data_IF_103279127386
#
_entry.id   IF_103279127386
#
_cell.length_a   1.000
_cell.length_b   1.000
_cell.length_c   1.000
_cell.angle_alpha   90.00
_cell.angle_beta   90.00
_cell.angle_gamma   90.00
#
_symmetry.space_group_name_H-M   'P 1'
#
loop_
_entity.id
_entity.type
_entity.pdbx_description
1 polymer ?
#
# COMPACT_ATOMS: atom_id res chain seq x y z
N UNK A 1 5.77 3.34 -13.18
CA UNK A 1 6.28 4.39 -12.10
C UNK A 1 4.49 4.54 -11.27
N UNK A 2 4.84 4.43 -9.77
CA UNK A 2 4.01 4.57 -9.22
C UNK A 2 4.69 6.10 -8.01
N UNK A 3 3.58 6.45 -7.40
CA UNK A 3 3.70 7.24 -6.07
C UNK A 3 2.74 7.39 -4.87
N UNK A 4 2.78 7.79 -4.17
CA UNK A 4 1.89 7.59 -2.56
C UNK A 4 2.09 8.96 -1.79
N UNK A 5 0.89 8.97 -1.38
CA UNK A 5 0.09 10.20 -0.49
C UNK A 5 -0.58 10.19 0.86
N UNK A 6 -0.31 11.15 1.93
CA UNK A 6 -1.35 12.23 2.69
C UNK A 6 -0.13 13.21 3.15
N UNK A 7 -0.50 13.83 4.03
CA UNK A 7 -1.57 15.28 4.75
C UNK A 7 -1.14 16.78 4.69
N UNK A 8 -1.81 17.67 4.93
CA UNK A 8 -2.02 18.80 5.07
C UNK A 8 -1.97 19.63 3.72
N UNK A 9 -3.24 20.03 3.49
CA UNK A 9 -3.79 20.65 2.01
C UNK A 9 -2.54 21.47 1.27
N UNK A 10 -2.49 22.57 2.20
CA UNK A 10 -1.28 23.63 1.40
C UNK A 10 -0.08 23.01 1.07
N UNK A 11 0.07 22.18 1.56
CA UNK A 11 1.67 21.21 1.22
C UNK A 11 1.53 20.93 0.08
N UNK A 12 0.79 19.50 0.02
CA UNK A 12 0.29 18.16 -0.59
C UNK A 12 -0.41 19.15 -1.98
N UNK A 13 -1.10 19.88 -2.12
CA UNK A 13 -1.89 20.43 -2.92
C UNK A 13 -0.56 21.73 -4.16
N UNK A 14 0.11 21.84 -3.25
CA UNK A 14 1.75 22.47 -3.83
C UNK A 14 2.46 21.31 -4.53
N UNK A 15 3.13 20.57 -3.75
CA UNK A 15 4.38 19.58 -3.96
C UNK A 15 3.65 18.18 -4.82
N UNK A 16 2.62 17.86 -4.08
CA UNK A 16 1.80 16.29 -5.52
C UNK A 16 1.31 17.12 -7.10
N UNK A 17 1.62 18.05 -7.62
CA UNK A 17 1.05 18.29 -8.64
C UNK A 17 2.58 18.57 -9.29
N UNK A 18 3.57 19.05 -8.44
CA UNK A 18 4.86 19.19 -8.84
C UNK A 18 5.66 17.77 -8.99
N UNK A 19 5.65 16.40 -8.04
CA UNK A 19 5.55 15.29 -7.86
C UNK A 19 5.49 14.65 -9.36
N UNK A 20 3.62 14.62 -9.40
CA UNK A 20 3.12 14.01 -10.68
C UNK A 20 3.78 14.23 -11.88
N UNK A 21 4.27 15.60 -12.38
CA UNK A 21 4.42 16.62 -13.30
C UNK A 21 6.11 15.88 -14.00
N UNK A 22 6.84 15.60 -13.05
CA UNK A 22 8.27 15.37 -12.93
C UNK A 22 8.53 14.13 -13.33
N UNK A 23 7.94 13.18 -12.34
CA UNK A 23 7.57 11.86 -12.38
C UNK A 23 7.03 10.90 -13.45
N UNK A 24 5.93 11.33 -13.82
CA UNK A 24 4.99 11.16 -14.64
C UNK A 24 4.24 9.73 -14.73
N UNK A 25 3.67 9.44 -13.42
CA UNK A 25 3.57 8.16 -13.07
C UNK A 25 2.46 7.19 -13.71
N UNK A 26 2.54 6.69 -14.65
CA UNK A 26 1.41 5.58 -14.87
C UNK A 26 0.19 4.98 -14.22
N UNK A 27 0.80 5.03 -12.86
CA UNK A 27 -0.29 4.96 -11.84
C UNK A 27 0.28 5.38 -10.84
N UNK A 28 -0.85 5.62 -9.35
CA UNK A 28 -0.44 6.20 -8.37
C UNK A 28 -1.24 5.29 -7.15
N UNK A 29 -0.45 5.36 -6.21
CA UNK A 29 -0.85 3.80 -5.55
C UNK A 29 -0.71 4.61 -3.80
N UNK A 30 -2.36 4.93 -2.95
CA UNK A 30 -2.03 5.50 -1.86
C UNK A 30 -2.10 4.20 -0.99
N UNK A 31 -1.39 4.26 -0.01
CA UNK A 31 -1.00 2.79 0.92
C UNK A 31 -1.87 3.23 2.41
N UNK A 32 -2.81 3.87 1.91
CA UNK A 32 -3.59 4.14 3.53
C UNK A 32 -3.49 5.50 4.63
N UNK A 33 -4.09 5.75 5.26
CA UNK A 33 -4.64 6.72 6.35
C UNK A 33 -4.25 7.73 5.63
N UNK A 34 -5.83 8.16 4.77
CA UNK A 34 -6.16 9.01 3.79
C UNK A 34 -6.82 10.23 4.93
N UNK A 35 -7.24 10.18 5.88
CA UNK A 35 -7.76 10.51 6.87
C UNK A 35 -7.59 10.54 8.38
N UNK A 36 -7.06 11.57 8.64
CA UNK A 36 -6.67 11.26 10.41
C UNK A 36 -7.97 11.64 11.32
N UNK A 37 -9.23 11.73 10.74
CA UNK A 37 -10.11 11.52 11.62
C UNK A 37 -11.52 10.73 10.95
N UNK A 38 -10.93 9.41 10.14
CA UNK A 38 -11.49 8.33 9.54
C UNK A 38 -12.84 7.98 9.60
N UNK A 39 -12.40 7.77 11.65
CA UNK A 39 -13.05 6.68 12.17
C UNK A 39 -13.97 7.30 13.20
N UNK A 40 -14.05 8.41 13.49
CA UNK A 40 -14.79 9.47 14.30
C UNK A 40 -15.25 10.34 13.08
N UNK A 41 -15.32 10.75 12.27
CA UNK A 41 -16.02 11.13 11.08
C UNK A 41 -17.51 11.13 10.90
N UNK A 42 -18.72 12.16 11.33
CA UNK A 42 -19.77 11.75 10.27
C UNK A 42 -19.66 11.84 8.83
N UNK A 43 -20.60 11.24 8.01
CA UNK A 43 -20.47 10.93 6.56
C UNK A 43 -20.71 12.05 5.93
N UNK A 44 -20.93 13.58 6.59
CA UNK A 44 -20.77 14.30 5.85
C UNK A 44 -19.46 15.17 5.84
N UNK A 45 -18.64 14.80 7.40
CA UNK A 45 -17.18 15.09 7.19
C UNK A 45 -16.23 13.94 6.30
N UNK A 46 -16.94 13.08 6.37
CA UNK A 46 -16.04 11.62 5.59
C UNK A 46 -16.01 12.58 3.68
N UNK A 47 -17.07 13.01 3.33
CA UNK A 47 -17.81 13.44 2.39
C UNK A 47 -16.57 14.62 1.85
N UNK A 48 -16.72 15.60 2.95
CA UNK A 48 -15.35 16.86 2.80
C UNK A 48 -13.99 15.98 2.41
N UNK A 49 -13.86 15.31 3.51
CA UNK A 49 -12.55 14.79 3.36
C UNK A 49 -12.01 14.27 1.86
N UNK A 50 -13.01 13.44 1.54
CA UNK A 50 -13.01 13.04 0.19
C UNK A 50 -13.10 14.02 -1.11
N UNK A 51 -13.84 15.25 -0.50
CA UNK A 51 -13.74 16.19 -2.28
C UNK A 51 -12.05 16.72 -1.31
N UNK A 52 -11.70 17.13 -0.37
CA UNK A 52 -10.68 17.41 -0.20
C UNK A 52 -9.60 16.73 -0.92
N UNK A 53 -9.67 15.42 -0.57
CA UNK A 53 -8.89 14.48 -1.36
C UNK A 53 -8.70 14.26 -2.71
N UNK A 54 -9.79 14.88 -3.75
CA UNK A 54 -9.78 14.69 -4.58
C UNK A 54 -9.64 16.18 -5.10
N UNK A 55 -9.50 17.23 -4.64
CA UNK A 55 -9.00 18.60 -4.73
C UNK A 55 -7.60 18.46 -4.91
N UNK A 56 -6.67 17.82 -3.95
CA UNK A 56 -5.45 17.93 -4.02
C UNK A 56 -5.57 16.93 -5.54
N UNK A 57 -5.87 15.64 -4.98
CA UNK A 57 -5.01 14.25 -5.98
C UNK A 57 -5.46 14.12 -7.80
N UNK A 58 -6.60 15.07 -7.83
CA UNK A 58 -7.36 14.73 -9.08
C UNK A 58 -8.01 13.86 -9.66
N UNK A 59 -8.14 12.62 -8.50
CA UNK A 59 -8.49 11.73 -8.19
C UNK A 59 -9.81 11.02 -9.62
N UNK A 60 -10.60 11.75 -9.22
CA UNK A 60 -12.24 11.18 -9.86
C UNK A 60 -12.22 11.70 -11.38
N UNK A 61 -11.11 12.31 -11.88
CA UNK A 61 -10.69 12.53 -13.69
C UNK A 61 -9.55 11.50 -13.90
N UNK A 62 -9.35 10.78 -12.92
CA UNK A 62 -7.63 9.85 -13.33
C UNK A 62 -7.88 8.49 -12.67
N UNK A 63 -9.26 8.55 -11.87
CA UNK A 63 -9.32 6.93 -11.19
C UNK A 63 -9.45 5.55 -11.34
N UNK A 64 -9.05 5.15 -12.81
CA UNK A 64 -8.59 4.36 -13.41
C UNK A 64 -7.04 4.05 -13.27
N UNK A 65 -6.13 4.98 -13.13
CA UNK A 65 -4.85 5.36 -12.35
C UNK A 65 -4.10 5.14 -11.16
N UNK A 66 -5.17 5.00 -10.04
CA UNK A 66 -5.24 5.32 -8.41
C UNK A 66 -5.45 3.93 -8.18
N UNK A 67 -4.62 2.93 -6.83
CA UNK A 67 -4.60 2.11 -6.46
C UNK A 67 -4.80 2.34 -5.15
N UNK A 68 -6.05 2.93 -4.24
CA UNK A 68 -6.06 3.64 -2.94
C UNK A 68 -6.72 2.01 -1.81
N UNK A 69 -5.52 1.84 -0.78
CA UNK A 69 -6.13 0.74 0.10
C UNK A 69 -6.23 1.80 0.95
N UNK A 70 -7.14 1.01 2.31
CA UNK A 70 -7.61 1.70 3.46
C UNK A 70 -6.17 1.39 4.59
N UNK A 71 -6.10 2.86 5.21
CA UNK A 71 -4.88 2.46 6.57
C UNK A 71 -5.49 2.19 8.17
N UNK A 72 -5.49 1.97 8.73
CA UNK A 72 -6.12 1.76 10.32
C UNK A 72 -6.97 2.92 10.80
N UNK A 73 -6.81 4.54 10.44
CA UNK A 73 -7.23 5.52 10.59
C UNK A 73 -8.31 5.80 9.78
N UNK A 74 -8.33 4.99 8.52
CA UNK A 74 -9.92 5.11 7.75
C UNK A 74 -10.69 4.43 8.07
N UNK A 75 -10.76 3.22 8.73
CA UNK A 75 -11.24 1.94 8.66
C UNK A 75 -11.11 1.26 9.80
N UNK A 76 -10.70 1.25 10.98
CA UNK A 76 -10.73 1.14 12.33
C UNK A 76 -9.56 0.15 12.94
N UNK A 77 -8.46 0.05 12.21
CA UNK A 77 -7.73 -0.84 12.09
C UNK A 77 -6.70 -1.49 14.02
N UNK A 78 -6.57 -0.45 14.21
CA UNK A 78 -5.90 -0.34 15.45
C UNK A 78 -6.37 -0.58 16.45
N UNK A 79 -8.02 -0.09 16.53
CA UNK A 79 -8.76 -0.42 17.95
C UNK A 79 -9.82 -0.93 17.76
N UNK A 80 -10.44 -1.76 16.44
CA UNK A 80 -11.41 -2.26 16.27
C UNK A 80 -11.05 -3.69 15.12
N UNK A 81 -10.26 -3.70 14.44
CA UNK A 81 -10.11 -5.04 13.09
C UNK A 81 -10.99 -4.87 12.74
N UNK A 82 -11.67 -5.92 12.05
CA UNK A 82 -12.70 -6.12 11.20
C UNK A 82 -14.18 -6.32 11.85
N UNK A 83 -14.17 -5.68 13.21
CA UNK A 83 -15.28 -5.49 14.14
C UNK A 83 -16.74 -4.64 13.56
N UNK A 84 -16.19 -3.15 12.96
CA UNK A 84 -16.30 -2.16 12.19
C UNK A 84 -16.65 -2.51 10.97
N UNK A 85 -17.56 -2.91 10.51
CA UNK A 85 -17.92 -3.55 9.09
C UNK A 85 -18.54 -1.97 8.09
N UNK A 86 -18.95 -1.15 9.11
CA UNK A 86 -19.62 0.07 8.36
C UNK A 86 -18.33 0.87 7.90
N UNK A 87 -17.25 1.58 8.91
CA UNK A 87 -15.93 2.16 8.08
C UNK A 87 -15.53 1.26 6.92
N UNK A 88 -15.57 0.20 6.85
CA UNK A 88 -14.96 -0.42 5.68
C UNK A 88 -15.96 -0.45 4.85
N UNK A 89 -17.18 -0.21 4.82
CA UNK A 89 -18.52 0.23 3.67
C UNK A 89 -18.27 1.61 3.59
N UNK A 90 -18.10 2.45 4.36
CA UNK A 90 -18.08 3.59 3.91
C UNK A 90 -16.73 3.92 3.12
N UNK A 91 -15.48 3.27 3.79
CA UNK A 91 -14.28 3.29 2.34
C UNK A 91 -14.49 2.91 1.17
N UNK A 92 -15.51 1.57 0.77
CA UNK A 92 -16.00 1.09 -0.48
C UNK A 92 -16.34 1.86 -0.98
N UNK A 93 -17.34 2.73 -0.51
CA UNK A 93 -18.01 3.33 -1.13
C UNK A 93 -17.47 5.11 -1.97
N UNK A 94 -16.59 4.84 -1.79
CA UNK A 94 -15.37 6.10 -2.26
C UNK A 94 -14.48 6.02 -2.37
N UNK A 95 -13.59 4.58 -2.70
CA UNK A 95 -12.40 4.38 -3.33
C UNK A 95 -12.21 2.60 -3.68
N UNK A 96 -13.75 1.70 -3.75
CA UNK A 96 -13.89 0.56 -4.35
C UNK A 96 -13.37 0.03 -3.32
N UNK A 97 -13.35 -1.64 -3.70
CA UNK A 97 -13.42 -2.69 -3.28
C UNK A 97 -11.70 -2.80 -2.47
N UNK A 98 -12.43 -3.15 -1.08
CA UNK A 98 -10.63 -3.01 -0.73
C UNK A 98 -9.94 -4.33 -0.56
N UNK A 99 -10.48 -5.47 -1.02
CA UNK A 99 -9.46 -6.29 -1.37
C UNK A 99 -10.12 -6.30 -3.03
N UNK A 100 -8.89 -6.42 -4.06
CA UNK A 100 -8.56 -6.21 -5.43
C UNK A 100 -7.59 -6.67 -6.09
N UNK A 101 -7.29 -7.53 -7.27
CA UNK A 101 -6.94 -7.57 -8.01
C UNK A 101 -6.24 -6.69 -9.49
N UNK A 102 -5.80 -5.65 -10.10
CA UNK A 102 -5.68 -4.96 -10.97
C UNK A 102 -4.24 -5.50 -11.82
N UNK A 103 -4.39 -4.86 -12.51
CA UNK A 103 -3.52 -5.65 -14.15
C UNK A 103 -2.94 -4.26 -14.79
N UNK A 104 -1.55 -4.04 -15.12
CA UNK A 104 -1.18 -3.56 -15.97
C UNK A 104 0.41 -4.53 -16.95
N UNK A 105 -0.26 -4.82 -17.73
CA UNK A 105 0.80 -5.51 -18.67
C UNK A 105 1.32 -6.83 -17.85
N UNK A 106 2.13 -7.01 -18.00
CA UNK A 106 3.39 -8.13 -17.30
C UNK A 106 2.91 -7.91 -15.78
N UNK A 107 2.56 -6.79 -14.87
CA UNK A 107 2.62 -6.89 -13.35
C UNK A 107 0.77 -6.63 -12.82
N UNK A 108 0.94 -7.13 -11.74
CA UNK A 108 -0.41 -7.44 -11.28
C UNK A 108 -0.14 -6.75 -9.77
N UNK A 109 -1.11 -6.18 -9.32
CA UNK A 109 -1.05 -5.14 -7.86
C UNK A 109 -2.13 -5.85 -7.02
N UNK A 110 -1.91 -6.88 -5.86
CA UNK A 110 -3.39 -6.82 -5.08
C UNK A 110 -3.55 -5.94 -3.97
N UNK A 111 -4.22 -5.22 -4.39
CA UNK A 111 -4.66 -4.69 -3.40
C UNK A 111 -5.31 -5.49 -1.94
N UNK A 112 -4.93 -5.19 -0.76
CA UNK A 112 -5.23 -5.89 0.41
C UNK A 112 -5.61 -4.79 1.64
N UNK A 113 -6.57 -5.01 2.49
CA UNK A 113 -7.01 -5.02 3.75
C UNK A 113 -6.76 -5.93 4.99
N UNK A 114 -5.91 -6.11 5.33
CA UNK A 114 -5.09 -7.08 6.55
C UNK A 114 -4.67 -6.01 7.78
N UNK A 115 -4.91 -6.46 8.96
CA UNK A 115 -4.35 -5.35 9.87
C UNK A 115 -3.90 -6.46 10.48
N UNK A 116 -3.36 -5.71 11.84
CA UNK A 116 -2.51 -6.68 12.74
C UNK A 116 -3.02 -7.78 13.52
N UNK A 117 -4.57 -7.47 13.36
CA UNK A 117 -5.33 -8.60 14.37
C UNK A 117 -5.66 -9.66 13.18
N UNK A 118 -5.97 -9.25 11.82
CA UNK A 118 -6.61 -10.24 11.03
C UNK A 118 -5.39 -11.56 10.61
N UNK A 119 -6.05 -12.67 11.39
CA UNK A 119 -5.33 -13.79 10.75
C UNK A 119 -5.79 -14.09 8.96
N UNK A 120 -4.51 -15.02 8.66
CA UNK A 120 -4.64 -15.35 6.94
C UNK A 120 -4.93 -16.20 6.88
N UNK A 121 -6.75 -16.23 6.75
CA UNK A 121 -7.45 -17.93 7.41
C UNK A 121 -9.16 -17.47 6.93
N UNK A 122 -9.71 -18.32 6.55
CA UNK A 122 -11.07 -18.33 6.54
C UNK A 122 -11.70 -17.11 5.14
N UNK A 123 -12.42 -16.14 5.92
CA UNK A 123 -13.24 -15.14 4.84
C UNK A 123 -11.95 -14.45 4.45
N UNK A 124 -10.54 -13.59 4.96
CA UNK A 124 -10.00 -12.63 4.33
C UNK A 124 -9.07 -13.67 3.30
N UNK A 125 -8.57 -14.91 3.46
CA UNK A 125 -7.78 -15.95 2.92
C UNK A 125 -8.77 -16.04 1.78
N UNK A 126 -9.81 -16.55 1.75
CA UNK A 126 -11.37 -16.77 0.82
C UNK A 126 -11.41 -15.83 -0.22
N UNK A 127 -11.71 -14.36 0.38
CA UNK A 127 -11.77 -13.27 -0.39
C UNK A 127 -10.38 -12.80 -1.49
N UNK A 128 -9.28 -13.19 -1.21
CA UNK A 128 -8.13 -13.03 -1.48
C UNK A 128 -7.91 -14.05 -2.61
N UNK A 129 -8.19 -15.34 -2.46
CA UNK A 129 -8.47 -16.50 -3.21
C UNK A 129 -9.18 -16.27 -4.40
N UNK A 130 -10.30 -15.51 -4.39
CA UNK A 130 -11.25 -15.13 -5.26
C UNK A 130 -10.64 -14.38 -6.50
N UNK A 131 -9.38 -13.39 -5.91
CA UNK A 131 -9.23 -12.18 -6.96
C UNK A 131 -8.00 -13.13 -8.03
N UNK A 132 -7.00 -14.21 -7.17
CA UNK A 132 -5.54 -14.33 -7.25
C UNK A 132 -5.63 -16.33 -7.66
N UNK A 133 -6.28 -17.26 -7.38
CA UNK A 133 -6.85 -18.54 -8.14
C UNK A 133 -7.57 -18.32 -9.48
N UNK A 134 -8.50 -17.80 -9.11
CA UNK A 134 -9.36 -17.76 -10.33
C UNK A 134 -9.53 -16.96 -11.84
N UNK A 135 -7.63 -16.86 -11.47
CA UNK A 135 -7.25 -15.52 -12.53
C UNK A 135 -5.66 -16.32 -12.69
N UNK A 136 -5.37 -17.30 -13.69
CA UNK A 136 -3.90 -17.60 -13.97
C UNK A 136 -2.90 -16.46 -14.56
N UNK A 137 -1.97 -16.86 -13.46
CA UNK A 137 -0.83 -15.77 -13.30
C UNK A 137 -0.14 -15.63 -14.76
N UNK A 138 -0.41 -14.68 -15.82
CA UNK A 138 -0.17 -14.05 -16.58
C UNK A 138 0.93 -12.79 -16.68
N UNK A 139 1.42 -12.68 -15.22
CA UNK A 139 1.99 -11.41 -14.45
C UNK A 139 3.60 -12.29 -14.53
N UNK A 140 4.42 -11.34 -15.08
CA UNK A 140 5.86 -11.27 -13.90
C UNK A 140 6.18 -11.27 -12.97
N UNK A 141 5.41 -10.44 -12.39
CA UNK A 141 5.53 -9.59 -11.44
C UNK A 141 4.32 -9.32 -10.60
N UNK A 142 4.03 -9.66 -9.30
CA UNK A 142 2.90 -9.22 -8.29
C UNK A 142 3.20 -8.66 -7.14
N UNK A 143 2.97 -7.63 -7.03
CA UNK A 143 2.61 -6.51 -6.05
C UNK A 143 1.62 -6.62 -5.15
N UNK A 144 2.21 -6.85 -3.68
CA UNK A 144 1.35 -6.48 -2.68
C UNK A 144 1.44 -5.20 -2.34
N UNK A 145 -0.33 -4.54 -1.95
CA UNK A 145 -0.04 -3.38 -1.32
C UNK A 145 -1.29 -3.22 -0.42
N UNK A 146 -0.88 -3.09 1.46
CA UNK A 146 -1.15 -3.48 2.52
C UNK A 146 -0.96 -2.26 3.58
N UNK A 147 -1.64 -1.55 4.52
CA UNK A 147 -1.28 -0.84 5.16
C UNK A 147 -0.39 -1.16 5.80
N UNK A 148 -0.75 -2.30 6.80
CA UNK A 148 0.37 -3.05 7.89
C UNK A 148 1.17 -3.84 7.06
N UNK A 149 2.36 -4.40 8.22
CA UNK A 149 3.03 -5.32 7.61
C UNK A 149 3.40 -6.88 7.75
N UNK A 150 4.06 -7.49 6.69
CA UNK A 150 3.72 -8.49 6.15
C UNK A 150 4.52 -9.92 6.96
N UNK A 151 5.79 -8.89 6.23
CA UNK A 151 7.20 -9.73 6.42
C UNK A 151 7.66 -9.76 7.41
N UNK A 152 7.09 -9.26 8.72
CA UNK A 152 7.22 -9.39 10.24
C UNK A 152 6.11 -10.12 11.21
N UNK A 153 5.02 -10.52 10.59
CA UNK A 153 3.97 -11.44 11.17
C UNK A 153 4.72 -12.83 11.32
N UNK A 154 3.96 -13.54 11.81
CA UNK A 154 4.34 -14.94 12.26
C UNK A 154 4.68 -15.61 11.10
N UNK A 155 5.65 -16.80 11.28
CA UNK A 155 6.41 -17.43 10.35
C UNK A 155 4.62 -18.42 9.45
N UNK A 156 3.92 -18.88 10.37
CA UNK A 156 2.93 -19.69 10.16
C UNK A 156 1.51 -18.85 9.10
N UNK A 157 1.70 -17.46 9.45
CA UNK A 157 0.65 -16.51 8.42
C UNK A 157 1.96 -16.16 7.12
N UNK A 158 2.87 -15.77 7.37
CA UNK A 158 3.71 -15.34 6.40
C UNK A 158 4.01 -16.98 5.35
N UNK A 159 4.20 -18.04 5.91
CA UNK A 159 4.13 -19.13 5.02
C UNK A 159 3.08 -19.61 4.17
N UNK A 160 1.79 -19.05 4.87
CA UNK A 160 0.17 -19.28 4.11
C UNK A 160 0.02 -18.04 2.60
N UNK A 161 0.37 -16.70 3.54
CA UNK A 161 0.26 -15.78 2.52
C UNK A 161 1.18 -15.85 1.03
N UNK A 162 2.93 -16.31 1.64
CA UNK A 162 3.60 -15.98 0.32
C UNK A 162 3.23 -17.75 -0.30
N UNK A 163 2.56 -18.61 -0.03
CA UNK A 163 2.56 -20.16 -0.57
C UNK A 163 1.10 -19.25 -1.91
N UNK A 164 0.26 -19.18 -1.38
CA UNK A 164 -0.87 -18.62 -2.15
C UNK A 164 -0.77 -17.61 -2.64
N UNK A 165 -0.11 -16.50 -2.28
CA UNK A 165 -0.11 -15.01 -3.68
C UNK A 165 1.56 -15.09 -4.05
N UNK A 166 2.39 -15.37 -3.90
CA UNK A 166 3.36 -15.45 -4.53
C UNK A 166 4.35 -13.82 -4.87
N UNK A 167 3.90 -13.38 -3.85
CA UNK A 167 4.47 -12.04 -4.20
C UNK A 167 5.99 -11.62 -4.47
N UNK A 168 6.59 -10.62 -5.07
CA UNK A 168 7.49 -10.14 -5.69
C UNK A 168 7.94 -9.32 -4.92
N UNK A 169 7.27 -8.29 -4.36
CA UNK A 169 7.66 -7.27 -3.35
C UNK A 169 6.17 -6.81 -2.42
N UNK A 170 5.87 -6.26 -1.46
CA UNK A 170 4.74 -5.35 -0.86
C UNK A 170 5.13 -4.41 -0.59
N UNK A 171 4.33 -2.96 -0.59
CA UNK A 171 4.63 -2.19 -0.32
C UNK A 171 3.57 -1.73 1.08
N UNK A 172 4.03 -1.07 2.03
CA UNK A 172 3.04 -0.93 2.86
C UNK A 172 3.61 0.54 4.02
N UNK A 173 2.68 1.16 4.58
CA UNK A 173 1.99 2.75 5.23
C UNK A 173 3.18 2.25 6.26
N UNK A 174 1.83 2.27 7.67
CA UNK A 174 2.32 2.44 9.04
C UNK A 174 3.15 3.36 9.60
N UNK A 175 4.21 2.39 9.54
CA UNK A 175 5.33 2.57 10.24
C UNK A 175 5.77 4.44 9.86
N UNK A 176 4.95 5.19 9.26
CA UNK A 176 5.75 6.57 9.01
C UNK A 176 7.23 7.02 8.36
N UNK A 177 8.07 5.98 8.82
CA UNK A 177 9.14 6.32 8.10
C UNK A 177 9.61 5.06 6.99
N UNK A 178 10.99 5.31 6.03
CA UNK A 178 11.33 4.76 5.32
C UNK A 178 12.20 3.76 6.09
N UNK A 179 11.89 2.13 5.37
CA UNK A 179 12.53 0.81 5.46
C UNK A 179 12.44 0.11 4.41
N UNK A 180 13.48 -0.86 3.83
CA UNK A 180 13.28 -1.83 2.79
C UNK A 180 13.63 -3.17 3.95
N UNK A 181 12.89 -4.02 4.18
CA UNK A 181 13.40 -5.82 4.48
C UNK A 181 13.61 -6.60 3.19
N UNK A 182 14.31 -7.22 2.97
CA UNK A 182 13.99 -8.59 2.22
C UNK A 182 13.97 -10.10 3.46
N UNK A 183 12.81 -10.56 2.90
CA UNK A 183 12.48 -11.97 3.30
C UNK A 183 12.63 -13.12 2.17
N UNK A 184 13.80 -14.14 2.71
CA UNK A 184 14.50 -15.39 2.24
C UNK A 184 13.34 -16.59 2.58
N UNK A 185 12.65 -16.94 1.59
CA UNK A 185 11.42 -18.21 1.66
C UNK A 185 12.49 -19.31 1.75
N UNK A 186 13.68 -19.42 1.84
CA UNK A 186 14.01 -21.15 1.90
C UNK A 186 14.48 -20.99 3.76
N UNK A 187 14.98 -20.17 4.34
CA UNK A 187 15.59 -20.18 5.39
C UNK A 187 14.35 -19.45 6.28
N UNK A 188 13.58 -18.94 6.23
CA UNK A 188 12.23 -17.93 7.06
C UNK A 188 12.68 -17.14 7.69
N UNK A 189 13.83 -16.43 7.07
CA UNK A 189 14.23 -15.20 7.62
C UNK A 189 14.23 -13.55 7.00
N UNK A 190 13.52 -12.99 8.28
CA UNK A 190 14.16 -11.53 7.09
C UNK A 190 14.99 -11.32 7.52
N UNK A 191 15.33 -10.00 6.93
CA UNK A 191 16.33 -9.04 6.89
C UNK A 191 16.70 -7.23 6.92
N UNK A 192 16.83 -6.54 7.59
CA UNK A 192 16.63 -5.36 7.17
C UNK A 192 17.73 -4.62 5.97
N UNK A 193 17.95 -3.97 5.31
CA UNK A 193 18.40 -3.71 3.76
C UNK A 193 18.51 -2.42 3.90
N UNK A 194 17.63 -1.49 4.35
CA UNK A 194 17.82 -0.23 4.49
C UNK A 194 16.73 0.27 4.95
N UNK A 195 17.00 1.21 5.96
CA UNK A 195 16.22 3.03 6.89
C UNK A 195 17.11 4.18 6.84
N UNK A 196 15.76 4.41 7.02
CA UNK A 196 15.91 6.36 6.82
C UNK A 196 16.99 7.19 7.50
N UNK A 197 17.83 6.36 8.21
CA UNK A 197 19.20 7.21 8.28
C UNK A 197 20.50 6.94 7.18
N UNK A 198 20.28 6.08 6.17
CA UNK A 198 21.21 6.10 5.18
C UNK A 198 21.07 7.30 4.08
N UNK A 199 22.06 7.56 3.95
CA UNK A 199 22.51 8.75 3.28
C UNK A 199 22.62 8.75 1.46
N UNK A 200 21.54 7.69 1.35
CA UNK A 200 21.03 6.99 -0.12
C UNK A 200 19.63 7.04 -0.50
N UNK A 201 19.43 7.80 -0.98
CA UNK A 201 17.75 8.17 -1.55
C UNK A 201 17.28 7.28 -2.92
N UNK A 202 18.42 6.50 -3.45
CA UNK A 202 18.23 5.59 -4.85
C UNK A 202 18.43 4.28 -4.14
N UNK A 203 17.39 3.36 -4.16
CA UNK A 203 17.79 1.82 -4.21
C UNK A 203 17.46 1.16 -5.64
N UNK A 204 18.29 -0.23 -5.37
CA UNK A 204 17.83 -1.24 -6.69
C UNK A 204 17.30 -2.51 -6.24
N UNK A 205 16.21 -3.23 -6.68
CA UNK A 205 16.39 -4.21 -5.92
C UNK A 205 15.77 -5.36 -6.96
N UNK A 206 16.24 -6.57 -6.86
CA UNK A 206 16.16 -7.44 -8.01
C UNK A 206 14.63 -8.94 -7.62
N UNK A 207 13.75 -8.32 -8.80
CA UNK A 207 12.04 -8.84 -8.45
C UNK A 207 12.44 -10.50 -9.52
N UNK A 208 13.65 -10.50 -10.12
CA UNK A 208 13.69 -11.93 -10.40
C UNK A 208 14.17 -12.77 -9.65
N UNK A 209 14.92 -12.86 -8.69
CA UNK A 209 14.93 -13.91 -7.56
C UNK A 209 13.78 -14.32 -6.54
N UNK A 210 13.05 -15.52 -7.53
CA UNK A 210 11.54 -15.75 -6.68
C UNK A 210 11.96 -15.98 -5.03
N UNK A 211 13.43 -16.41 -5.01
CA UNK A 211 13.68 -16.98 -3.44
C UNK A 211 13.54 -15.69 -2.49
N UNK A 212 13.06 -14.83 -2.79
CA UNK A 212 13.29 -13.33 -2.38
C UNK A 212 12.40 -12.56 -2.13
N UNK A 213 11.63 -11.82 -1.19
CA UNK A 213 10.54 -10.89 -1.54
C UNK A 213 10.87 -9.58 -0.51
N UNK A 214 10.74 -8.74 -1.02
CA UNK A 214 10.60 -7.68 -0.48
C UNK A 214 9.87 -6.50 0.48
N UNK A 215 9.87 -6.09 1.42
CA UNK A 215 8.97 -5.08 1.99
C UNK A 215 9.83 -3.94 2.45
N UNK A 216 8.50 -3.07 1.30
CA UNK A 216 9.07 -1.37 1.50
C UNK A 216 8.23 -0.77 2.07
N UNK A 217 8.70 -0.25 3.59
CA UNK A 217 8.19 0.57 4.01
C UNK A 217 8.00 2.50 3.67
N UNK A 218 7.04 2.58 3.03
CA UNK A 218 6.99 4.41 2.45
C UNK A 218 6.81 5.24 3.50
N UNK A 219 7.67 6.69 3.55
CA UNK A 219 7.22 7.18 4.68
C UNK A 219 6.86 8.09 4.43
N UNK A 220 5.58 8.67 5.67
CA UNK A 220 4.49 9.48 5.54
C UNK A 220 5.01 10.83 4.48
N UNK A 221 3.60 11.03 4.26
CA UNK A 221 4.08 12.72 3.51
C UNK A 221 3.49 13.62 4.13
N UNK A 222 3.15 13.46 5.54
CA UNK A 222 1.80 14.06 6.12
C UNK A 222 2.95 14.71 7.47
N UNK A 223 2.56 16.56 7.23
CA UNK A 223 3.18 16.85 8.22
C UNK A 223 2.56 16.84 9.78
N UNK A 224 0.86 17.10 9.55
CA UNK A 224 -0.05 16.50 10.52
C UNK A 224 0.46 15.56 11.67
N UNK A 225 1.11 14.13 11.20
CA UNK A 225 1.70 13.07 11.82
C UNK A 225 3.09 13.14 13.17
N UNK A 226 3.85 14.65 12.28
CA UNK A 226 4.77 14.97 13.55
C UNK A 226 6.23 14.76 13.00
N UNK A 227 5.86 14.02 11.87
CA UNK A 227 7.49 13.34 10.94
C UNK A 227 8.15 14.52 10.60
N UNK A 228 9.32 14.42 10.90
CA UNK A 228 10.09 15.18 9.88
C UNK A 228 10.69 14.81 8.64
N UNK A 229 11.21 13.74 8.21
CA UNK A 229 11.29 13.36 7.16
C UNK A 229 10.46 12.71 6.14
N UNK A 230 9.52 13.51 5.52
CA UNK A 230 8.30 13.80 4.90
C UNK A 230 8.83 13.22 3.56
N UNK A 231 8.28 12.37 2.65
CA UNK A 231 8.71 12.80 1.36
C UNK A 231 8.01 11.35 0.28
N UNK A 232 8.16 11.55 -1.28
CA UNK A 232 7.03 10.82 -2.29
C UNK A 232 8.36 9.66 -2.30
N UNK A 233 7.59 8.44 -2.23
CA UNK A 233 8.61 7.66 -3.04
C UNK A 233 8.18 7.38 -4.57
N UNK A 234 9.22 7.42 -5.48
CA UNK A 234 9.00 6.51 -6.58
C UNK A 234 9.59 5.61 -7.64
N UNK A 235 8.57 5.04 -7.93
CA UNK A 235 9.05 3.31 -8.28
C UNK A 235 9.17 3.32 -9.32
N UNK A 236 10.69 2.63 -10.13
CA UNK A 236 10.49 2.70 -11.24
C UNK A 236 10.87 0.76 -11.74
N UNK A 237 9.63 0.30 -12.20
CA UNK A 237 9.96 -1.12 -13.05
C UNK A 237 10.51 -1.46 -14.14
N UNK A 238 12.42 -2.18 -14.76
CA UNK A 238 12.09 -2.16 -15.81
C UNK A 238 13.14 -3.38 -15.25
N UNK A 239 13.02 -4.42 -16.62
CA UNK A 239 13.57 -5.88 -16.71
C UNK A 239 13.68 -6.89 -15.43
N UNK A 240 12.59 -6.50 -14.44
CA UNK A 240 12.47 -6.87 -13.58
C UNK A 240 13.34 -6.75 -12.26
N UNK A 241 14.47 -5.63 -12.50
CA UNK A 241 14.65 -4.57 -11.87
C UNK A 241 13.92 -3.70 -10.79
N UNK A 242 13.49 -3.28 -9.51
CA UNK A 242 12.98 -2.21 -8.91
C UNK A 242 13.96 -0.99 -8.74
N UNK A 243 13.67 0.28 -9.40
CA UNK A 243 14.24 1.31 -8.39
C UNK A 243 13.58 2.55 -8.00
#
# INVERSE_FOLDING_TARGET
>A
IFVIFYCLYRYLAKTFPQAKSYVKPDWIVVLGDIFDEGLSASDDEFKRYFERFNSIFDYKNHEQHYIIIPGDNDVGGEYYGDTQPLLRQRFRNYFGRIIALYHQNDIQFLKLDMDMFDSYSDAKRSAVMEQTQNRPMKANFRIVLNHWTILTRTVRFIKAFINDIEPNIILKGDSHHFSIISYDRISMKNTILAQEHLSQSIFTLDLTDKNVIYEISVPTCSYRMGVQRMGYVALFLDSGKLI
#
